data_IF_478992188885
#
_entry.id   IF_478992188885
#
_cell.length_a   1.000
_cell.length_b   1.000
_cell.length_c   1.000
_cell.angle_alpha   90.00
_cell.angle_beta   90.00
_cell.angle_gamma   90.00
#
_symmetry.space_group_name_H-M   'P 1'
#
loop_
_entity.id
_entity.type
_entity.pdbx_description
1 polymer ?
#
# COMPACT_ATOMS: atom_id res chain seq x y z
N UNK A 1 7.49 20.01 -4.50
CA UNK A 1 8.14 18.30 -4.58
C UNK A 1 8.11 17.90 -3.43
N UNK A 2 6.92 16.94 -3.47
CA UNK A 2 6.61 16.08 -2.18
C UNK A 2 7.19 15.26 -1.71
N UNK A 3 8.31 15.47 -0.43
CA UNK A 3 9.32 14.46 0.15
C UNK A 3 7.97 14.17 1.18
N UNK A 4 7.67 12.93 0.88
CA UNK A 4 6.75 12.15 2.17
C UNK A 4 8.03 11.21 3.19
N UNK A 5 8.62 12.28 3.48
CA UNK A 5 9.31 12.03 4.97
C UNK A 5 8.76 11.11 6.03
N UNK A 6 8.28 10.19 6.14
CA UNK A 6 8.16 9.15 7.51
C UNK A 6 9.18 9.05 8.48
N UNK A 7 9.59 9.18 9.16
CA UNK A 7 10.60 8.70 10.16
C UNK A 7 10.22 7.58 11.52
N UNK A 8 10.30 6.43 11.25
CA UNK A 8 9.94 5.38 12.00
C UNK A 8 11.14 4.67 12.01
N UNK A 9 11.60 4.35 13.18
CA UNK A 9 12.99 3.86 13.14
C UNK A 9 13.14 2.15 13.66
N UNK A 10 14.11 1.84 12.23
CA UNK A 10 14.67 0.41 12.44
C UNK A 10 14.16 -0.20 11.38
N UNK A 11 15.11 0.09 10.42
CA UNK A 11 15.67 -0.94 9.35
C UNK A 11 16.56 -0.56 8.33
N UNK A 12 17.80 -0.83 8.94
CA UNK A 12 18.84 -0.66 7.74
C UNK A 12 18.96 -1.62 6.11
N UNK A 13 18.90 -0.94 5.41
CA UNK A 13 19.80 -1.43 4.50
C UNK A 13 18.83 -1.83 2.93
N UNK A 14 17.85 -2.89 3.07
CA UNK A 14 17.37 -3.05 1.72
C UNK A 14 15.99 -1.74 1.40
N UNK A 15 15.15 -1.95 2.12
CA UNK A 15 13.61 -1.21 1.61
C UNK A 15 14.02 0.25 1.28
N UNK A 16 15.31 0.83 1.61
CA UNK A 16 15.91 1.64 1.13
C UNK A 16 16.29 1.88 -0.23
N UNK A 17 16.34 1.30 -1.38
CA UNK A 17 16.84 1.16 -2.33
C UNK A 17 15.12 0.47 -3.21
N UNK A 18 14.79 0.43 -2.04
CA UNK A 18 13.31 -0.62 -3.35
C UNK A 18 12.30 0.66 -3.77
N UNK A 19 11.56 0.50 -4.67
CA UNK A 19 10.24 1.18 -4.85
C UNK A 19 9.29 0.75 -4.77
N UNK A 20 8.43 0.45 -3.97
CA UNK A 20 6.84 -0.14 -4.58
C UNK A 20 5.99 0.11 -4.62
N UNK A 21 5.01 0.18 -5.52
CA UNK A 21 3.72 0.33 -5.93
C UNK A 21 2.60 0.81 -5.18
N UNK A 22 1.79 1.96 -5.89
CA UNK A 22 0.87 2.33 -5.10
C UNK A 22 -0.18 0.82 -4.41
N UNK A 23 -0.11 1.38 -2.55
CA UNK A 23 -0.74 0.40 -1.97
C UNK A 23 0.10 -0.22 -1.42
N UNK A 24 0.89 -0.83 -1.35
CA UNK A 24 2.07 -1.43 -1.14
C UNK A 24 2.98 -0.91 -0.18
N UNK A 25 4.21 -1.99 0.61
CA UNK A 25 4.61 -1.35 2.12
C UNK A 25 6.05 -2.33 1.35
N UNK A 26 7.09 -1.67 1.46
CA UNK A 26 8.30 -2.83 1.58
C UNK A 26 8.73 -3.69 2.87
N UNK A 27 8.91 -5.14 3.06
CA UNK A 27 9.06 -5.38 4.13
C UNK A 27 10.09 -6.35 4.04
N UNK A 28 10.66 -6.89 4.99
CA UNK A 28 11.68 -7.80 4.96
C UNK A 28 11.05 -8.92 5.17
N UNK A 29 11.61 -9.95 4.23
CA UNK A 29 11.32 -11.47 4.78
C UNK A 29 12.03 -11.83 5.79
N UNK A 30 11.07 -12.49 6.89
CA UNK A 30 11.57 -13.28 7.89
C UNK A 30 12.73 -14.64 7.67
N UNK A 31 13.87 -13.88 8.45
CA UNK A 31 15.11 -14.76 8.13
C UNK A 31 15.98 -14.73 7.12
N UNK A 32 15.54 -14.17 6.23
CA UNK A 32 16.16 -13.48 4.77
C UNK A 32 16.92 -12.19 5.04
N UNK A 33 17.90 -12.09 3.97
CA UNK A 33 18.49 -10.60 3.12
C UNK A 33 17.76 -9.96 2.30
N UNK A 34 16.08 -10.63 1.96
CA UNK A 34 15.20 -10.70 0.91
C UNK A 34 14.58 -9.26 1.83
N UNK A 35 14.30 -8.13 0.68
CA UNK A 35 13.03 -7.17 0.81
C UNK A 35 12.31 -7.15 -0.46
N UNK A 36 10.67 -7.02 -0.35
CA UNK A 36 9.75 -7.61 -1.10
C UNK A 36 8.70 -6.69 -1.17
N UNK A 37 7.99 -6.36 -1.64
CA UNK A 37 7.18 -5.32 -1.68
C UNK A 37 5.74 -6.39 -1.57
N UNK A 38 5.00 -6.04 -0.44
CA UNK A 38 3.64 -6.67 -0.10
C UNK A 38 2.31 -5.56 -0.18
N UNK A 39 1.68 -5.88 -0.94
CA UNK A 39 -0.09 -4.97 -0.50
C UNK A 39 0.07 -4.58 1.26
N UNK A 40 -0.34 -3.29 1.47
CA UNK A 40 -0.47 -2.54 2.57
C UNK A 40 -1.89 -3.72 3.32
N UNK A 41 -1.70 -3.94 4.42
CA UNK A 41 -3.17 -4.57 5.52
C UNK A 41 -4.17 -3.72 5.44
N UNK A 42 -4.19 -2.37 5.57
CA UNK A 42 -5.10 -1.29 5.64
C UNK A 42 -4.96 -0.26 4.70
N UNK A 43 -6.46 0.58 4.65
CA UNK A 43 -6.37 2.12 4.40
C UNK A 43 -6.30 2.95 5.66
N UNK A 44 -5.75 3.85 6.08
CA UNK A 44 -6.10 5.07 6.96
C UNK A 44 -7.43 5.20 7.09
N UNK A 45 -7.89 5.27 8.29
CA UNK A 45 -9.76 5.50 7.95
C UNK A 45 -10.12 6.70 8.18
N UNK A 46 -9.39 7.66 7.61
CA UNK A 46 -10.24 9.14 7.05
C UNK A 46 -10.90 9.32 6.20
N UNK A 47 -11.45 8.26 5.90
CA UNK A 47 -12.64 8.48 4.60
C UNK A 47 -14.12 9.00 5.13
N UNK A 48 -14.53 10.03 4.64
CA UNK A 48 -15.98 10.58 4.55
C UNK A 48 -17.08 9.77 3.78
N UNK A 49 -17.96 9.64 4.10
CA UNK A 49 -19.08 9.01 3.10
C UNK A 49 -19.32 9.32 2.15
N UNK A 50 -18.61 11.18 1.91
CA UNK A 50 -18.42 11.09 0.42
C UNK A 50 -17.52 10.69 -0.72
N UNK A 51 -16.53 10.15 -0.08
CA UNK A 51 -15.22 9.99 -0.73
C UNK A 51 -15.33 8.20 -1.99
N UNK A 52 -17.08 8.21 -1.89
CA UNK A 52 -17.13 6.77 -2.25
C UNK A 52 -16.49 6.67 -3.89
N UNK A 53 -16.17 5.79 -4.58
CA UNK A 53 -15.81 5.66 -6.00
C UNK A 53 -16.31 4.55 -6.37
N UNK A 54 -17.00 4.37 -7.99
CA UNK A 54 -17.16 3.36 -8.48
C UNK A 54 -16.17 2.91 -9.45
N UNK A 55 -16.10 1.71 -9.98
CA UNK A 55 -15.34 1.01 -10.90
C UNK A 55 -16.06 0.40 -12.06
N UNK A 56 -15.13 0.65 -13.21
CA UNK A 56 -16.04 -0.03 -14.38
C UNK A 56 -16.64 -1.38 -14.42
N UNK A 57 -15.93 -2.16 -13.47
CA UNK A 57 -16.92 -3.46 -13.49
C UNK A 57 -17.84 -3.31 -12.36
N UNK A 58 -18.22 -2.46 -12.03
CA UNK A 58 -19.46 -1.94 -11.11
C UNK A 58 -19.39 -2.16 -9.45
N UNK A 59 -18.21 -2.36 -8.97
CA UNK A 59 -17.84 -2.32 -7.73
C UNK A 59 -17.65 -1.03 -7.15
N UNK A 60 -18.20 -0.82 -6.23
CA UNK A 60 -18.39 0.53 -5.47
C UNK A 60 -17.26 0.55 -3.89
N UNK A 61 -16.27 1.20 -4.12
CA UNK A 61 -15.12 1.23 -2.68
C UNK A 61 -15.68 2.25 -1.74
N UNK A 62 -16.01 2.45 -0.51
CA UNK A 62 -15.69 3.73 0.32
C UNK A 62 -14.68 4.50 0.14
N UNK A 63 -13.63 4.71 -0.82
CA UNK A 63 -12.61 5.46 -1.21
C UNK A 63 -11.64 4.74 -2.22
N UNK A 64 -10.66 5.72 -2.68
CA UNK A 64 -9.91 5.64 -3.64
C UNK A 64 -8.82 4.28 -3.08
N UNK A 65 -8.64 4.30 -2.19
CA UNK A 65 -7.56 3.54 -1.13
C UNK A 65 -8.00 2.26 -1.14
N UNK A 66 -9.03 1.76 -0.36
CA UNK A 66 -9.84 0.74 -0.41
C UNK A 66 -10.01 0.27 -2.08
N UNK A 67 -10.23 0.66 -3.10
CA UNK A 67 -10.54 0.16 -4.46
C UNK A 67 -8.93 0.13 -4.65
N UNK A 68 -7.76 0.81 -4.63
CA UNK A 68 -6.18 0.32 -5.03
C UNK A 68 -5.58 -1.06 -4.10
N UNK A 69 -6.18 -0.82 -2.96
CA UNK A 69 -5.68 -2.13 -2.03
C UNK A 69 -6.42 -3.04 -2.85
N UNK A 70 -7.67 -3.35 -2.95
CA UNK A 70 -8.61 -4.46 -3.23
C UNK A 70 -7.42 -4.42 -4.79
N UNK A 71 -6.97 -3.86 -5.78
CA UNK A 71 -6.68 -4.00 -6.97
C UNK A 71 -5.50 -4.40 -7.01
N UNK A 72 -4.24 -4.04 -6.02
CA UNK A 72 -3.36 -4.92 -5.39
C UNK A 72 -3.27 -6.45 -5.20
N UNK A 73 -4.53 -6.23 -4.16
CA UNK A 73 -4.91 -8.01 -3.73
C UNK A 73 -5.15 -9.13 -4.69
N UNK A 74 -5.53 -8.70 -5.40
CA UNK A 74 -5.99 -9.13 -6.51
C UNK A 74 -4.65 -9.50 -7.68
N UNK A 75 -4.03 -8.80 -8.15
CA UNK A 75 -2.81 -9.03 -8.69
C UNK A 75 -1.81 -10.33 -7.89
N UNK A 76 -2.14 -10.26 -6.33
CA UNK A 76 -0.94 -10.93 -5.72
C UNK A 76 -1.35 -12.43 -5.49
N UNK A 77 -2.34 -12.54 -6.22
CA UNK A 77 -3.24 -13.90 -5.93
C UNK A 77 -3.12 -14.56 -7.38
#
# INVERSE_FOLDING_TARGET
MKTRMHPEIGSSGLCQTIFCDQNEECVLQANTTIAICVCKDSCQKFASATDKVCTKDGQIFDNICSMNLASCQKKQK
#
